data_IF_351897402861
#
_entry.id   IF_351897402861
#
_cell.length_a   1.000
_cell.length_b   1.000
_cell.length_c   1.000
_cell.angle_alpha   90.00
_cell.angle_beta   90.00
_cell.angle_gamma   90.00
#
_symmetry.space_group_name_H-M   'P 1'
#
loop_
_entity.id
_entity.type
_entity.pdbx_description
1 polymer ?
#
# COMPACT_ATOMS: atom_id res chain seq x y z
N UNK A 1 -11.07 44.48 -33.40
CA UNK A 1 -11.55 43.50 -32.89
C UNK A 1 -12.08 43.61 -31.31
N UNK A 2 -12.96 43.10 -31.02
CA UNK A 2 -14.00 43.76 -29.70
C UNK A 2 -12.62 43.31 -28.81
N UNK A 3 -12.25 44.03 -27.58
CA UNK A 3 -12.09 44.02 -26.82
C UNK A 3 -13.02 42.84 -25.10
N UNK A 4 -12.29 41.41 -25.83
CA UNK A 4 -12.69 40.57 -24.88
C UNK A 4 -12.71 40.50 -23.27
N UNK A 5 -13.38 40.72 -22.71
CA UNK A 5 -12.93 41.31 -21.39
C UNK A 5 -11.97 40.07 -20.63
N UNK A 6 -10.94 39.94 -20.15
CA UNK A 6 -9.88 39.49 -19.71
C UNK A 6 -10.73 39.10 -18.27
N UNK A 7 -11.05 38.03 -17.98
CA UNK A 7 -11.64 36.90 -16.87
C UNK A 7 -10.31 36.54 -16.60
N UNK A 8 -10.48 35.51 -15.18
CA UNK A 8 -9.49 35.72 -14.46
C UNK A 8 -8.90 33.80 -14.78
N UNK A 9 -7.81 33.35 -14.87
CA UNK A 9 -7.47 32.05 -15.32
C UNK A 9 -6.75 31.03 -14.10
N UNK A 10 -7.30 29.84 -13.97
CA UNK A 10 -7.59 29.06 -13.50
C UNK A 10 -6.82 28.07 -13.47
N UNK A 11 -5.84 27.67 -12.48
CA UNK A 11 -4.85 25.99 -12.73
C UNK A 11 -5.22 24.98 -11.39
N UNK A 12 -5.39 23.69 -11.57
CA UNK A 12 -5.56 22.95 -10.45
C UNK A 12 -4.62 21.96 -10.68
N UNK A 13 -4.36 21.50 -9.04
CA UNK A 13 -3.32 20.24 -9.15
C UNK A 13 -3.28 20.34 -7.25
N UNK A 14 -2.52 18.44 -7.15
CA UNK A 14 -2.28 17.91 -6.01
C UNK A 14 -1.33 18.94 -5.46
N UNK A 15 -0.06 19.10 -6.21
CA UNK A 15 0.73 20.59 -5.60
C UNK A 15 1.73 19.55 -4.02
N UNK A 16 1.65 18.24 -4.70
CA UNK A 16 2.25 17.68 -3.38
C UNK A 16 3.84 17.55 -3.53
N UNK A 17 4.67 17.67 -2.09
CA UNK A 17 5.71 18.13 -2.27
C UNK A 17 6.67 19.32 -3.18
N UNK A 18 6.17 20.24 -3.05
CA UNK A 18 6.36 21.07 -3.73
C UNK A 18 7.78 21.71 -4.56
N UNK A 19 7.61 21.51 -5.83
CA UNK A 19 8.77 21.48 -6.40
C UNK A 19 9.52 22.03 -7.64
N UNK A 20 10.29 22.05 -8.68
CA UNK A 20 10.26 22.83 -9.28
C UNK A 20 9.35 22.82 -11.00
N UNK A 21 9.44 21.52 -10.99
CA UNK A 21 7.86 21.32 -11.94
C UNK A 21 6.56 21.63 -11.70
N UNK A 22 6.47 22.28 -10.34
CA UNK A 22 5.36 22.94 -9.69
C UNK A 22 5.17 24.09 -10.66
N UNK A 23 6.68 25.07 -9.77
CA UNK A 23 6.70 26.40 -9.87
C UNK A 23 6.50 26.68 -11.10
N UNK A 24 7.18 25.72 -12.13
CA UNK A 24 7.43 25.90 -13.87
C UNK A 24 6.25 26.16 -14.21
N UNK A 25 5.31 25.04 -13.99
CA UNK A 25 3.80 25.12 -14.71
C UNK A 25 2.89 26.14 -14.15
N UNK A 26 3.05 26.63 -12.98
CA UNK A 26 2.57 28.19 -12.59
C UNK A 26 3.18 29.38 -13.22
N UNK A 27 4.31 29.51 -13.45
CA UNK A 27 5.21 30.19 -14.08
C UNK A 27 4.57 30.62 -15.93
N UNK A 28 4.41 29.59 -16.63
CA UNK A 28 3.72 29.56 -17.40
C UNK A 28 2.39 29.35 -17.84
N UNK A 29 1.94 29.45 -16.77
CA UNK A 29 0.80 30.01 -16.64
C UNK A 29 0.41 31.73 -16.45
N UNK A 30 1.21 31.82 -15.83
CA UNK A 30 1.52 33.45 -15.26
C UNK A 30 1.89 34.48 -16.92
N UNK A 31 2.93 33.84 -17.56
CA UNK A 31 3.36 34.26 -18.67
C UNK A 31 2.85 34.50 -19.84
N UNK A 32 1.64 33.33 -19.91
CA UNK A 32 0.39 33.40 -20.80
C UNK A 32 -0.52 33.96 -20.64
N UNK A 33 -0.39 34.47 -19.30
CA UNK A 33 -1.89 35.35 -19.07
C UNK A 33 -1.41 36.48 -18.29
N UNK A 34 -0.27 37.35 -18.49
CA UNK A 34 0.44 38.39 -18.10
C UNK A 34 -0.36 39.28 -17.16
N UNK A 35 -1.50 39.57 -18.16
CA UNK A 35 -2.86 40.33 -17.89
C UNK A 35 -4.20 39.97 -16.68
N UNK A 36 -4.06 39.04 -16.36
CA UNK A 36 -5.07 37.99 -15.66
C UNK A 36 -4.53 37.45 -14.26
N UNK A 37 -5.39 37.50 -13.74
CA UNK A 37 -5.67 37.32 -12.25
C UNK A 37 -5.37 35.39 -12.21
N UNK A 38 -4.44 34.93 -11.55
CA UNK A 38 -4.34 33.55 -11.48
C UNK A 38 -4.92 32.78 -10.42
N UNK A 39 -5.72 31.98 -10.49
CA UNK A 39 -6.63 31.35 -9.28
C UNK A 39 -5.94 29.94 -9.13
N UNK A 40 -5.15 29.72 -8.03
CA UNK A 40 -5.01 28.19 -8.44
C UNK A 40 -5.49 26.99 -7.30
N UNK A 41 -6.09 25.95 -7.79
CA UNK A 41 -6.95 25.08 -7.12
C UNK A 41 -5.89 24.25 -6.38
N UNK A 42 -6.08 23.85 -5.17
CA UNK A 42 -5.71 22.97 -4.59
C UNK A 42 -6.19 22.24 -3.76
N UNK A 43 -5.93 20.40 -4.89
CA UNK A 43 -6.89 19.40 -4.40
C UNK A 43 -7.14 19.11 -2.73
N UNK A 44 -8.15 19.15 -2.66
CA UNK A 44 -8.48 17.95 -1.27
C UNK A 44 -7.91 16.60 -1.26
N UNK A 45 -7.70 16.61 0.26
CA UNK A 45 -6.91 15.36 0.18
C UNK A 45 -7.75 14.16 0.33
N UNK A 46 -9.39 15.15 0.51
CA UNK A 46 -10.48 13.71 -0.25
C UNK A 46 -10.25 12.97 -1.60
N UNK A 47 -10.37 14.09 -1.94
CA UNK A 47 -10.60 14.37 -3.93
C UNK A 47 -9.02 13.79 -4.02
N UNK A 48 -7.88 13.60 -3.82
CA UNK A 48 -6.62 13.15 -3.99
C UNK A 48 -6.43 11.52 -4.08
N UNK A 49 -7.04 11.52 -2.79
CA UNK A 49 -7.37 9.93 -2.09
C UNK A 49 -8.08 8.91 -2.83
N UNK A 50 -9.22 10.10 -3.65
CA UNK A 50 -9.85 8.73 -4.34
C UNK A 50 -9.30 8.55 -6.01
N UNK A 51 -8.47 9.76 -6.51
CA UNK A 51 -7.67 8.27 -7.55
C UNK A 51 -5.96 8.67 -7.58
N UNK A 52 -5.56 8.63 -6.65
CA UNK A 52 -4.20 8.40 -6.39
C UNK A 52 -3.64 8.55 -5.06
N UNK A 53 -2.42 7.97 -4.57
CA UNK A 53 -2.14 8.10 -2.95
C UNK A 53 -2.09 9.41 -2.76
N UNK A 54 -2.52 9.18 -0.85
CA UNK A 54 -2.77 10.55 -0.64
C UNK A 54 -1.56 11.16 -0.75
N UNK A 55 -1.05 12.66 -0.58
CA UNK A 55 -0.46 13.75 -0.76
C UNK A 55 0.39 13.33 0.58
N UNK A 56 1.89 13.86 0.45
CA UNK A 56 2.88 13.95 1.87
C UNK A 56 2.44 15.57 2.38
N UNK A 57 2.09 16.12 1.40
CA UNK A 57 1.62 17.73 2.27
C UNK A 57 -0.15 17.57 2.47
N UNK A 58 -0.67 18.46 3.41
CA UNK A 58 -2.22 18.59 3.69
C UNK A 58 -2.56 19.59 2.93
N UNK A 59 -3.76 19.39 2.09
CA UNK A 59 -4.56 20.21 1.61
C UNK A 59 -3.99 21.72 2.15
N UNK A 60 -4.02 22.28 3.45
CA UNK A 60 -3.79 23.42 4.28
C UNK A 60 -1.94 23.35 4.33
N UNK A 61 -1.23 22.61 4.16
CA UNK A 61 0.01 23.09 4.20
C UNK A 61 0.26 23.53 2.44
N UNK A 62 -0.02 22.46 1.96
CA UNK A 62 -0.17 22.51 0.18
C UNK A 62 -0.51 24.29 -0.43
N UNK A 63 -1.55 24.31 0.66
CA UNK A 63 -2.05 26.18 0.26
C UNK A 63 -1.33 27.00 0.95
N UNK A 64 -0.80 26.70 1.96
CA UNK A 64 -0.28 28.01 2.98
C UNK A 64 1.15 28.35 1.77
N UNK A 65 1.82 26.51 1.89
CA UNK A 65 3.11 26.48 0.74
C UNK A 65 3.00 27.81 -0.39
N UNK A 66 2.10 27.51 -1.27
CA UNK A 66 2.06 28.58 -2.22
C UNK A 66 1.66 30.02 -2.14
N UNK A 67 0.71 30.07 -1.12
CA UNK A 67 0.43 31.42 -0.59
C UNK A 67 1.51 32.08 -0.28
N UNK A 68 2.54 31.33 0.50
CA UNK A 68 3.36 32.05 1.11
C UNK A 68 4.71 32.49 -0.23
N UNK A 69 4.85 31.27 -0.83
CA UNK A 69 5.66 31.46 -2.36
C UNK A 69 4.89 32.78 -3.08
N UNK A 70 3.83 32.80 -3.28
CA UNK A 70 3.23 34.33 -3.93
C UNK A 70 2.81 35.54 -3.03
N UNK A 71 2.80 35.38 -2.13
CA UNK A 71 2.72 36.22 -0.71
C UNK A 71 2.82 37.78 -1.55
N UNK A 72 3.65 37.87 -2.28
CA UNK A 72 4.21 39.51 -3.24
C UNK A 72 3.50 39.74 -4.49
N UNK A 73 3.04 38.38 -4.91
CA UNK A 73 2.13 38.79 -5.90
C UNK A 73 0.90 38.67 -6.00
N UNK A 74 0.08 39.57 -6.21
CA UNK A 74 -1.12 39.92 -6.27
C UNK A 74 -1.66 40.09 -6.74
N UNK A 75 -1.42 39.05 -8.63
CA UNK A 75 -2.05 38.24 -9.37
C UNK A 75 -2.29 36.74 -9.07
N UNK A 76 -2.09 36.17 -7.85
CA UNK A 76 -2.07 34.82 -7.51
C UNK A 76 -2.82 34.91 -6.54
N UNK A 77 -4.11 34.20 -6.53
CA UNK A 77 -4.78 33.47 -5.79
C UNK A 77 -4.89 32.20 -5.65
N UNK A 78 -4.67 31.84 -4.35
CA UNK A 78 -4.93 30.13 -3.91
C UNK A 78 -6.44 29.87 -3.26
N UNK A 79 -6.73 28.94 -3.68
CA UNK A 79 -8.50 28.13 -3.31
C UNK A 79 -8.22 26.79 -3.19
N UNK A 80 -8.84 26.31 -1.70
CA UNK A 80 -9.10 25.11 -1.89
C UNK A 80 -9.83 24.49 -3.26
N UNK A 81 -9.68 23.27 -4.07
CA UNK A 81 -10.22 22.96 -5.12
C UNK A 81 -12.05 22.61 -4.71
N UNK A 82 -12.96 22.85 -5.54
CA UNK A 82 -14.06 22.73 -4.86
C UNK A 82 -14.17 20.72 -4.94
N UNK A 83 -13.62 20.12 -5.89
CA UNK A 83 -14.11 19.02 -6.39
C UNK A 83 -13.67 18.40 -4.43
N UNK A 84 -14.67 17.35 -4.43
CA UNK A 84 -14.30 16.03 -3.54
C UNK A 84 -14.11 14.69 -3.75
N UNK A 85 -14.24 14.33 -4.61
CA UNK A 85 -13.83 12.85 -5.21
C UNK A 85 -13.52 13.18 -7.01
N UNK A 86 -12.75 12.14 -7.44
CA UNK A 86 -12.79 11.93 -8.88
C UNK A 86 -13.82 11.99 -10.06
N UNK A 87 -14.65 11.13 -9.49
CA UNK A 87 -15.78 11.67 -10.06
C UNK A 87 -16.76 12.89 -10.38
N UNK A 88 -16.39 13.88 -9.58
CA UNK A 88 -16.95 15.14 -9.90
C UNK A 88 -16.69 16.09 -11.01
N UNK A 89 -17.36 16.67 -11.20
CA UNK A 89 -17.24 18.21 -12.06
C UNK A 89 -17.03 19.18 -12.01
N UNK A 90 -16.47 20.60 -12.64
CA UNK A 90 -16.18 21.79 -12.36
C UNK A 90 -18.07 22.04 -12.95
N UNK A 91 -18.85 22.58 -12.50
CA UNK A 91 -20.00 22.76 -13.14
C UNK A 91 -19.74 24.42 -13.28
N UNK A 92 -20.71 25.10 -13.99
CA UNK A 92 -20.60 26.85 -14.56
C UNK A 92 -20.76 27.50 -13.69
N UNK A 93 -21.72 27.49 -12.47
CA UNK A 93 -21.32 28.33 -10.95
C UNK A 93 -19.87 28.63 -10.72
N UNK A 94 -19.09 27.31 -10.42
CA UNK A 94 -17.70 27.28 -10.57
C UNK A 94 -16.75 28.40 -10.98
N UNK A 95 -16.69 28.63 -12.24
CA UNK A 95 -16.26 29.55 -13.24
C UNK A 95 -17.15 30.64 -13.06
N UNK A 96 -17.90 30.92 -13.09
CA UNK A 96 -19.14 31.98 -13.11
C UNK A 96 -18.90 32.99 -11.61
N UNK A 97 -18.42 32.14 -10.40
CA UNK A 97 -18.34 32.78 -9.44
C UNK A 97 -16.84 33.38 -9.06
N UNK A 98 -16.02 32.90 -9.79
CA UNK A 98 -14.22 33.04 -9.80
C UNK A 98 -13.75 33.96 -11.28
N UNK A 99 -15.59 34.03 -12.18
CA UNK A 99 -14.44 34.97 -13.39
C UNK A 99 -13.70 34.41 -14.28
N UNK A 100 -13.57 33.21 -14.52
CA UNK A 100 -12.46 32.22 -14.74
C UNK A 100 -13.25 32.08 -15.95
N UNK A 101 -12.22 32.03 -16.96
CA UNK A 101 -12.47 32.49 -18.99
C UNK A 101 -11.34 31.78 -19.12
N UNK A 102 -10.69 31.22 -18.18
CA UNK A 102 -9.04 30.29 -18.85
C UNK A 102 -9.05 28.93 -18.04
N UNK A 103 -9.06 28.01 -17.87
CA UNK A 103 -8.79 26.79 -17.81
C UNK A 103 -7.13 26.23 -18.29
N UNK A 104 -6.36 26.25 -17.01
CA UNK A 104 -5.19 25.69 -17.44
C UNK A 104 -4.93 24.30 -16.46
N UNK A 105 -4.95 23.56 -17.27
CA UNK A 105 -3.91 22.09 -16.71
C UNK A 105 -3.11 21.42 -17.72
N UNK A 106 -2.27 20.57 -16.69
CA UNK A 106 -0.94 19.80 -17.54
C UNK A 106 -1.85 18.15 -17.99
N UNK A 107 -1.19 17.34 -18.80
CA UNK A 107 -1.85 16.29 -19.31
C UNK A 107 -1.86 14.96 -18.52
N UNK A 108 -1.63 15.40 -17.48
CA UNK A 108 -1.38 14.10 -15.96
C UNK A 108 -2.87 13.38 -15.62
N UNK A 109 -4.15 13.66 -16.40
CA UNK A 109 -5.06 12.84 -15.88
C UNK A 109 -6.04 12.03 -17.18
N UNK A 110 -6.26 11.30 -16.82
CA UNK A 110 -7.59 10.21 -17.88
C UNK A 110 -7.83 10.65 -18.70
N UNK A 111 -7.36 10.35 -20.12
CA UNK A 111 -7.74 10.78 -21.23
C UNK A 111 -9.03 11.89 -21.75
N UNK A 112 -10.26 11.71 -20.95
CA UNK A 112 -11.23 12.67 -21.04
C UNK A 112 -11.83 12.37 -19.81
N UNK A 113 -11.53 13.48 -18.55
CA UNK A 113 -12.45 13.94 -17.41
C UNK A 113 -13.41 14.45 -17.37
N UNK A 114 -15.00 14.12 -17.43
CA UNK A 114 -15.84 15.17 -17.77
C UNK A 114 -15.77 16.30 -16.35
N UNK A 115 -14.98 16.54 -16.64
CA UNK A 115 -14.60 17.47 -14.86
C UNK A 115 -14.53 18.43 -15.99
N UNK A 116 -14.33 18.92 -17.00
CA UNK A 116 -13.49 19.87 -17.92
C UNK A 116 -14.63 20.35 -18.81
N UNK A 117 -16.03 19.55 -19.26
CA UNK A 117 -16.78 19.67 -20.08
C UNK A 117 -17.19 21.52 -20.09
N UNK A 118 -17.49 22.09 -19.07
CA UNK A 118 -18.11 23.50 -19.30
C UNK A 118 -17.15 24.29 -19.81
N UNK A 119 -15.66 24.34 -19.50
CA UNK A 119 -15.06 25.06 -19.93
C UNK A 119 -14.41 25.32 -21.32
N UNK A 120 -14.03 23.72 -21.62
CA UNK A 120 -14.35 23.04 -23.09
C UNK A 120 -15.20 23.71 -24.14
N UNK A 121 -16.39 23.89 -23.23
CA UNK A 121 -17.69 24.13 -24.63
C UNK A 121 -17.68 25.78 -24.28
N UNK A 122 -17.21 26.49 -23.88
CA UNK A 122 -16.60 28.35 -23.79
C UNK A 122 -15.22 28.65 -25.07
N UNK A 123 -14.60 27.50 -25.08
CA UNK A 123 -13.43 27.74 -25.99
C UNK A 123 -12.22 28.50 -24.92
N UNK A 124 -12.34 27.64 -23.27
CA UNK A 124 -11.46 28.62 -22.56
C UNK A 124 -10.57 27.65 -21.81
N UNK A 125 -10.85 26.29 -22.36
CA UNK A 125 -9.61 25.08 -21.84
C UNK A 125 -8.15 25.28 -22.36
N UNK A 126 -7.46 25.19 -22.14
CA UNK A 126 -5.63 25.56 -22.04
C UNK A 126 -4.77 24.27 -21.41
N UNK A 127 -3.97 23.77 -22.65
CA UNK A 127 -3.38 22.25 -22.09
C UNK A 127 -1.91 22.98 -21.96
N UNK A 128 -0.92 23.29 -21.13
CA UNK A 128 0.45 24.01 -20.68
C UNK A 128 1.39 22.77 -20.60
N UNK A 129 0.72 21.52 -21.17
CA UNK A 129 1.85 20.82 -21.04
C UNK A 129 2.70 20.27 -19.72
N UNK A 130 3.52 19.28 -19.48
CA UNK A 130 4.04 18.81 -18.14
C UNK A 130 5.40 19.68 -17.88
N UNK A 131 5.90 19.89 -16.62
CA UNK A 131 7.32 20.39 -16.59
C UNK A 131 8.37 19.07 -16.83
N UNK A 132 9.25 19.27 -17.41
CA UNK A 132 10.26 17.80 -18.08
C UNK A 132 11.03 18.42 -16.38
N UNK A 133 10.97 19.18 -15.71
CA UNK A 133 12.41 19.04 -14.62
C UNK A 133 12.34 18.54 -13.45
N UNK A 134 10.93 18.34 -13.14
CA UNK A 134 10.80 17.23 -12.20
C UNK A 134 9.15 16.75 -11.70
N UNK A 135 9.41 15.49 -11.84
CA UNK A 135 7.51 15.48 -10.86
C UNK A 135 7.56 14.82 -9.55
N UNK A 136 6.78 14.44 -8.94
CA UNK A 136 6.78 14.23 -7.46
C UNK A 136 7.41 12.59 -7.48
N UNK A 137 6.54 12.15 -8.38
CA UNK A 137 7.34 10.76 -8.37
C UNK A 137 8.43 10.48 -9.17
N UNK A 138 9.03 11.31 -9.62
CA UNK A 138 10.65 11.00 -10.47
C UNK A 138 11.48 11.96 -8.93
N UNK A 139 10.71 12.81 -8.13
CA UNK A 139 11.83 13.16 -7.23
C UNK A 139 12.25 12.00 -6.22
N UNK A 140 10.76 11.27 -5.92
CA UNK A 140 10.13 10.75 -5.13
C UNK A 140 11.84 8.82 -5.58
N UNK A 141 11.45 8.57 -7.04
CA UNK A 141 12.82 8.00 -8.17
C UNK A 141 14.14 8.32 -8.34
N UNK A 142 14.33 9.52 -7.93
CA UNK A 142 15.53 9.63 -7.83
C UNK A 142 16.50 10.22 -7.02
N UNK A 143 15.14 9.69 -5.80
CA UNK A 143 15.30 8.68 -4.00
C UNK A 143 15.14 7.29 -4.86
N UNK A 144 14.65 6.60 -6.03
CA UNK A 144 14.46 5.34 -6.36
C UNK A 144 14.69 4.59 -8.04
N UNK A 145 15.52 3.64 -8.36
CA UNK A 145 16.55 3.79 -8.74
C UNK A 145 16.45 3.25 -10.63
N UNK A 146 17.40 3.02 -11.69
CA UNK A 146 17.54 2.97 -13.07
C UNK A 146 17.59 1.40 -13.82
N UNK A 147 18.52 0.71 -13.46
CA UNK A 147 18.54 -0.45 -13.49
C UNK A 147 18.30 -1.46 -12.72
N UNK A 148 18.36 -2.48 -13.24
CA UNK A 148 17.81 -3.89 -12.18
C UNK A 148 18.37 -3.09 -10.84
N UNK A 149 17.66 -2.96 -9.63
CA UNK A 149 18.24 -2.86 -8.60
C UNK A 149 17.58 -3.78 -7.83
N UNK A 150 18.76 -4.70 -7.30
CA UNK A 150 18.08 -6.04 -6.35
C UNK A 150 17.74 -5.38 -5.19
N UNK A 151 16.45 -5.82 -4.76
CA UNK A 151 15.77 -5.38 -3.81
C UNK A 151 16.45 -6.32 -2.41
N UNK A 152 16.53 -5.88 -1.67
CA UNK A 152 16.69 -6.83 0.15
C UNK A 152 15.62 -8.18 -0.23
N UNK A 153 15.85 -9.15 0.55
CA UNK A 153 15.17 -10.34 0.04
C UNK A 153 15.80 -11.31 1.00
N UNK A 154 15.13 -11.68 1.58
CA UNK A 154 15.47 -12.79 3.57
C UNK A 154 15.73 -14.28 2.43
N UNK A 155 14.28 -14.52 1.58
CA UNK A 155 13.97 -15.57 1.02
C UNK A 155 14.01 -15.88 -0.44
N UNK A 156 14.22 -14.68 -1.20
CA UNK A 156 14.18 -15.10 -2.85
C UNK A 156 15.35 -13.40 -3.50
N UNK A 157 15.36 -13.53 -4.65
CA UNK A 157 16.05 -12.45 -5.42
C UNK A 157 14.78 -11.73 -5.59
N UNK A 158 14.61 -10.84 -5.13
CA UNK A 158 13.98 -9.24 -5.46
C UNK A 158 15.12 -8.28 -6.59
N UNK A 159 14.28 -8.26 -7.48
CA UNK A 159 14.59 -7.34 -8.64
C UNK A 159 13.78 -6.12 -9.07
N UNK A 160 13.96 -4.94 -8.88
CA UNK A 160 12.96 -3.85 -8.95
C UNK A 160 13.44 -2.61 -10.51
N UNK A 161 12.70 -2.95 -11.76
CA UNK A 161 12.83 -2.72 -12.52
C UNK A 161 11.59 -1.49 -12.83
N UNK A 162 11.74 -0.35 -12.51
CA UNK A 162 11.37 1.20 -12.60
C UNK A 162 10.01 0.22 -11.94
N UNK A 163 8.76 0.29 -12.21
CA UNK A 163 7.74 -0.32 -11.28
C UNK A 163 7.02 -1.39 -11.59
N UNK A 164 8.12 -2.69 -12.15
CA UNK A 164 8.14 -4.24 -12.10
C UNK A 164 8.93 -4.57 -11.25
N UNK A 165 8.26 -5.68 -10.19
CA UNK A 165 9.20 -6.11 -9.29
C UNK A 165 9.22 -7.37 -9.95
N UNK A 166 10.57 -7.88 -10.37
CA UNK A 166 10.60 -9.21 -10.92
C UNK A 166 11.28 -10.35 -10.00
N UNK A 167 10.56 -10.81 -9.07
CA UNK A 167 10.97 -12.42 -8.47
C UNK A 167 11.81 -13.29 -8.62
N UNK A 168 12.52 -13.89 -8.26
CA UNK A 168 12.96 -14.88 -8.58
C UNK A 168 12.69 -16.09 -7.54
N UNK A 169 12.12 -17.25 -8.01
CA UNK A 169 11.83 -18.11 -7.01
C UNK A 169 12.50 -19.14 -6.95
N UNK A 170 13.41 -18.66 -5.81
CA UNK A 170 14.75 -20.08 -5.21
C UNK A 170 14.24 -21.28 -4.10
N UNK A 171 12.89 -20.83 -3.63
CA UNK A 171 12.43 -21.71 -2.87
C UNK A 171 11.05 -21.74 -3.03
N UNK A 172 10.56 -23.15 -2.74
CA UNK A 172 8.86 -23.10 -2.88
C UNK A 172 8.12 -24.19 -4.40
N UNK A 173 7.04 -24.46 -3.97
CA UNK A 173 6.77 -25.15 -5.33
C UNK A 173 5.88 -24.52 -6.49
N UNK A 174 6.88 -24.05 -7.78
CA UNK A 174 6.36 -23.12 -8.88
C UNK A 174 4.72 -23.78 -9.08
N UNK A 175 4.57 -24.78 -9.17
CA UNK A 175 2.65 -25.11 -9.67
C UNK A 175 2.09 -24.50 -8.73
N UNK A 176 2.14 -24.94 -7.35
CA UNK A 176 1.21 -24.68 -6.61
C UNK A 176 1.37 -23.15 -6.26
N UNK A 177 2.13 -22.15 -6.69
CA UNK A 177 2.44 -20.84 -6.33
C UNK A 177 1.71 -20.39 -7.58
N UNK A 178 1.63 -20.76 -8.74
CA UNK A 178 0.79 -20.58 -9.88
C UNK A 178 -0.89 -20.64 -9.66
N UNK A 179 -1.00 -21.95 -8.88
CA UNK A 179 -2.56 -22.73 -8.36
C UNK A 179 -2.87 -21.01 -7.35
N UNK A 180 -2.37 -20.82 -6.86
CA UNK A 180 -2.20 -19.79 -5.30
C UNK A 180 -2.75 -18.32 -5.97
N UNK A 181 -1.52 -17.63 -6.91
CA UNK A 181 -2.12 -17.04 -7.89
C UNK A 181 -3.06 -16.67 -8.79
N UNK A 182 -3.23 -17.35 -8.95
CA UNK A 182 -4.77 -17.95 -10.02
C UNK A 182 -5.66 -17.88 -9.25
N UNK A 183 -5.78 -18.69 -8.76
CA UNK A 183 -7.30 -18.81 -7.33
C UNK A 183 -7.93 -17.52 -6.65
N UNK A 184 -6.46 -16.60 -6.24
CA UNK A 184 -6.66 -15.35 -5.51
C UNK A 184 -7.24 -14.11 -6.23
N UNK A 185 -5.77 -14.38 -7.97
CA UNK A 185 -6.53 -12.94 -8.89
C UNK A 185 -8.13 -13.35 -9.15
N UNK A 186 -8.58 -14.51 -9.55
CA UNK A 186 -9.74 -15.15 -9.73
C UNK A 186 -10.97 -14.33 -9.06
N UNK A 187 -10.82 -14.31 -7.45
CA UNK A 187 -11.42 -13.70 -6.39
C UNK A 187 -11.03 -12.19 -6.23
N UNK A 188 -10.64 -11.79 -7.26
CA UNK A 188 -9.97 -10.41 -6.91
C UNK A 188 -9.64 -10.12 -5.30
N UNK A 189 -8.85 -11.12 -4.60
CA UNK A 189 -8.59 -10.90 -3.52
C UNK A 189 -7.04 -10.27 -3.17
N UNK A 190 -6.02 -9.77 -4.56
CA UNK A 190 -4.74 -9.30 -4.80
C UNK A 190 -5.19 -7.94 -5.01
N UNK A 191 -4.29 -6.61 -4.29
CA UNK A 191 -3.93 -5.63 -5.43
C UNK A 191 -3.16 -5.48 -6.51
N UNK A 192 -2.54 -6.68 -6.32
CA UNK A 192 -1.85 -7.23 -7.97
C UNK A 192 -2.97 -7.59 -8.97
N UNK A 193 -3.16 -6.49 -9.98
CA UNK A 193 -3.87 -7.18 -10.60
C UNK A 193 -3.55 -7.84 -12.43
N UNK A 194 -2.12 -8.35 -12.44
CA UNK A 194 -2.01 -9.38 -13.24
C UNK A 194 -1.07 -9.88 -12.65
N UNK A 195 -0.12 -11.08 -13.54
CA UNK A 195 0.49 -12.28 -12.78
C UNK A 195 0.85 -12.69 -14.32
N UNK A 196 2.24 -12.54 -14.38
CA UNK A 196 3.27 -13.56 -15.20
C UNK A 196 4.21 -14.60 -14.59
N UNK A 197 4.16 -15.42 -15.40
CA UNK A 197 5.75 -16.46 -14.69
C UNK A 197 6.16 -16.87 -16.32
N UNK A 198 7.53 -16.86 -16.01
CA UNK A 198 8.34 -18.06 -16.73
C UNK A 198 9.10 -18.41 -15.92
N UNK A 199 9.02 -20.08 -15.73
CA UNK A 199 9.87 -20.91 -15.11
C UNK A 199 9.53 -20.29 -13.44
N UNK A 200 11.06 -19.76 -13.08
CA UNK A 200 11.07 -19.42 -11.86
C UNK A 200 10.95 -17.90 -11.61
N UNK A 201 10.56 -17.27 -12.85
CA UNK A 201 10.88 -15.66 -12.15
C UNK A 201 9.65 -15.16 -12.44
N UNK A 202 8.96 -14.69 -11.73
CA UNK A 202 7.49 -14.13 -11.65
C UNK A 202 7.62 -12.37 -11.98
N UNK A 203 6.80 -11.91 -12.84
CA UNK A 203 6.90 -10.56 -12.70
C UNK A 203 5.60 -10.31 -12.19
N UNK A 204 5.56 -9.49 -11.29
CA UNK A 204 4.73 -8.41 -10.99
C UNK A 204 4.69 -7.08 -11.10
N UNK A 205 3.71 -6.09 -10.80
CA UNK A 205 3.18 -4.97 -10.54
C UNK A 205 3.91 -4.03 -9.41
N UNK A 206 4.57 -3.25 -9.01
CA UNK A 206 4.43 -2.74 -8.41
C UNK A 206 3.55 -2.20 -6.91
N UNK A 207 3.59 -2.81 -6.20
CA UNK A 207 2.41 -2.15 -5.27
C UNK A 207 2.81 -0.94 -4.42
N UNK A 208 2.34 -0.19 -4.85
CA UNK A 208 2.10 1.47 -4.07
C UNK A 208 1.44 1.05 -3.12
N UNK A 209 1.37 1.14 -1.69
CA UNK A 209 1.33 1.20 -0.47
C UNK A 209 2.19 1.29 0.42
N UNK A 210 1.50 1.18 2.10
CA UNK A 210 2.30 1.44 3.23
C UNK A 210 2.88 -0.09 3.52
N UNK A 211 4.27 -0.49 3.25
CA UNK A 211 4.85 -1.61 4.10
C UNK A 211 4.94 -1.18 5.20
N UNK A 212 3.96 -1.53 6.00
CA UNK A 212 4.10 -1.14 7.72
C UNK A 212 3.82 -1.93 8.76
N UNK A 213 4.03 -1.84 10.21
CA UNK A 213 3.46 -2.42 11.40
C UNK A 213 2.37 -2.09 11.91
N UNK A 214 1.97 -0.74 11.20
CA UNK A 214 0.49 -0.24 11.72
C UNK A 214 -0.90 -0.79 11.22
N UNK A 215 -0.51 -1.97 10.52
CA UNK A 215 -1.51 -2.70 9.98
C UNK A 215 -2.68 -3.44 11.33
N UNK A 216 -3.27 -3.01 11.22
CA UNK A 216 -4.27 -3.88 12.60
C UNK A 216 -4.64 -5.19 12.45
N UNK A 217 -4.77 -5.73 13.69
CA UNK A 217 -5.04 -7.02 14.06
C UNK A 217 -6.08 -7.64 13.39
N UNK A 218 -7.56 -6.40 13.52
CA UNK A 218 -8.60 -6.67 12.49
C UNK A 218 -8.71 -6.64 11.08
N UNK A 219 -7.04 -5.82 10.44
CA UNK A 219 -7.21 -6.24 9.15
C UNK A 219 -6.39 -7.26 9.09
N UNK A 220 -5.54 -8.00 9.47
CA UNK A 220 -4.84 -9.49 9.42
C UNK A 220 -6.27 -10.53 9.03
N UNK A 221 -6.95 -10.55 10.43
CA UNK A 221 -8.28 -11.50 10.42
C UNK A 221 -8.83 -11.37 9.52
N UNK A 222 -9.13 -10.43 8.84
CA UNK A 222 -10.31 -9.96 7.85
C UNK A 222 -9.76 -10.76 6.79
N UNK A 223 -8.31 -10.40 6.01
CA UNK A 223 -7.24 -10.78 5.30
C UNK A 223 -7.11 -12.26 5.33
N UNK A 224 -7.07 -13.01 6.62
CA UNK A 224 -6.99 -14.62 6.45
C UNK A 224 -8.46 -14.80 6.01
N UNK A 225 -9.30 -14.30 6.61
CA UNK A 225 -10.71 -14.52 6.52
C UNK A 225 -11.24 -14.96 4.51
N UNK A 226 -10.85 -13.40 4.26
CA UNK A 226 -10.89 -13.50 3.19
C UNK A 226 -9.97 -14.30 2.13
N UNK A 227 -8.74 -15.10 2.32
CA UNK A 227 -7.82 -15.72 1.91
C UNK A 227 -8.81 -17.29 2.27
N UNK A 228 -9.05 -17.66 3.21
CA UNK A 228 -10.11 -19.10 3.97
C UNK A 228 -11.37 -19.25 2.84
N UNK A 229 -12.06 -18.01 2.54
CA UNK A 229 -13.34 -18.24 1.76
C UNK A 229 -13.00 -18.62 0.42
N UNK A 230 -11.48 -18.29 -0.64
CA UNK A 230 -11.35 -18.62 -1.76
C UNK A 230 -11.60 -19.58 -2.55
N UNK A 231 -11.47 -20.86 -1.23
CA UNK A 231 -11.70 -22.30 -1.98
C UNK A 231 -9.81 -22.90 -1.58
N UNK A 232 -8.75 -21.98 -2.21
CA UNK A 232 -7.75 -22.27 -2.37
C UNK A 232 -7.07 -23.51 -1.05
N UNK A 233 -7.04 -24.61 -1.15
CA UNK A 233 -6.40 -25.71 -0.67
C UNK A 233 -5.08 -25.97 -0.78
N UNK A 234 -4.59 -26.48 0.52
CA UNK A 234 -3.00 -26.73 0.40
C UNK A 234 -3.00 -27.92 -0.02
N UNK A 235 -1.71 -28.11 -0.84
CA UNK A 235 -1.13 -29.18 -1.08
C UNK A 235 -0.47 -30.61 -0.15
N UNK A 236 0.04 -29.68 0.81
CA UNK A 236 0.62 -30.42 1.97
C UNK A 236 -0.32 -30.12 2.96
N UNK A 237 -0.18 -30.54 4.19
CA UNK A 237 -0.95 -30.20 5.66
C UNK A 237 0.03 -29.60 6.67
N UNK A 238 -0.30 -28.48 7.48
CA UNK A 238 0.33 -28.10 8.14
C UNK A 238 1.56 -29.06 9.41
N UNK A 239 0.78 -30.35 9.68
CA UNK A 239 1.36 -31.04 10.52
C UNK A 239 2.83 -31.94 9.60
N UNK A 240 2.51 -32.09 8.19
CA UNK A 240 4.00 -32.35 6.84
C UNK A 240 4.56 -31.31 7.57
N UNK A 241 4.48 -29.93 7.47
CA UNK A 241 5.28 -29.01 7.39
C UNK A 241 5.93 -29.03 8.78
N UNK A 242 5.52 -29.83 9.84
CA UNK A 242 5.77 -29.65 11.18
C UNK A 242 7.00 -30.95 11.46
N UNK A 243 6.49 -32.17 10.80
CA UNK A 243 6.99 -33.17 10.32
C UNK A 243 8.72 -33.01 9.67
N UNK A 244 8.50 -31.53 8.57
CA UNK A 244 9.57 -31.62 7.83
C UNK A 244 11.09 -31.09 8.74
N UNK A 245 10.83 -30.63 9.84
CA UNK A 245 11.85 -29.63 10.86
C UNK A 245 11.98 -30.58 12.02
N UNK A 246 11.00 -32.06 12.07
CA UNK A 246 11.23 -32.88 12.96
C UNK A 246 10.15 -32.11 14.93
N UNK A 247 9.23 -30.96 14.08
CA UNK A 247 8.70 -30.52 15.22
C UNK A 247 7.63 -31.60 15.49
N UNK A 248 7.22 -31.71 16.75
CA UNK A 248 5.92 -32.41 17.02
C UNK A 248 4.88 -31.07 17.93
N UNK A 249 3.83 -30.94 17.26
CA UNK A 249 3.07 -29.92 18.16
C UNK A 249 2.32 -30.69 19.74
N UNK A 250 2.08 -29.81 20.91
CA UNK A 250 0.89 -30.77 22.01
C UNK A 250 -0.52 -30.72 21.28
N UNK A 251 -0.37 -31.68 20.73
CA UNK A 251 -1.77 -32.40 20.42
C UNK A 251 -2.83 -31.67 21.60
N UNK A 252 -2.69 -31.70 22.37
CA UNK A 252 -3.75 -31.28 23.63
C UNK A 252 -3.97 -29.92 23.39
N UNK A 253 -2.97 -29.31 23.55
CA UNK A 253 -2.59 -27.86 23.36
C UNK A 253 -3.54 -26.88 22.26
N UNK A 254 -2.84 -27.78 21.45
CA UNK A 254 -3.10 -27.29 19.70
C UNK A 254 -4.35 -27.86 19.13
N UNK A 255 -5.16 -29.15 19.83
CA UNK A 255 -5.86 -29.59 19.24
C UNK A 255 -7.38 -28.74 18.51
N UNK A 256 -7.55 -27.92 18.98
CA UNK A 256 -8.43 -26.98 18.28
C UNK A 256 -7.78 -26.15 16.65
N UNK A 257 -7.22 -25.81 16.52
CA UNK A 257 -6.25 -25.23 16.02
C UNK A 257 -5.64 -26.29 14.69
N UNK A 258 -5.13 -27.30 15.28
CA UNK A 258 -5.25 -28.35 14.38
C UNK A 258 -5.89 -29.22 13.68
N UNK A 259 -6.99 -28.85 14.07
CA UNK A 259 -8.43 -29.35 13.34
C UNK A 259 -8.64 -28.70 11.88
N UNK A 260 -8.33 -27.09 12.02
CA UNK A 260 -8.51 -26.79 10.62
C UNK A 260 -7.45 -26.78 9.95
N UNK A 261 -6.51 -27.45 9.14
CA UNK A 261 -5.96 -27.64 8.10
C UNK A 261 -6.08 -26.97 6.79
N UNK A 262 -6.79 -26.80 6.38
CA UNK A 262 -7.89 -26.55 4.95
C UNK A 262 -7.16 -25.29 4.63
N UNK A 263 -6.96 -24.89 4.50
CA UNK A 263 -6.34 -22.98 4.33
C UNK A 263 -4.69 -22.82 4.42
N UNK A 264 -4.96 -21.93 2.91
CA UNK A 264 -3.71 -21.33 2.43
C UNK A 264 -3.24 -19.86 3.18
N UNK A 265 -2.35 -19.72 4.07
CA UNK A 265 -1.96 -18.10 4.41
C UNK A 265 -0.31 -18.03 4.55
N UNK A 266 -0.28 -16.80 4.94
CA UNK A 266 0.80 -15.76 4.65
C UNK A 266 1.66 -16.86 5.94
N UNK A 267 2.95 -17.81 5.71
CA UNK A 267 3.50 -18.42 6.00
C UNK A 267 5.19 -18.34 7.27
N UNK A 268 5.64 -17.16 6.83
CA UNK A 268 7.21 -16.16 6.85
C UNK A 268 6.43 -15.36 8.11
N UNK A 269 7.85 -14.92 8.77
CA UNK A 269 7.75 -14.49 10.07
C UNK A 269 8.02 -12.55 9.72
N UNK A 270 7.49 -12.50 9.00
CA UNK A 270 7.34 -11.06 7.66
C UNK A 270 6.66 -10.13 7.62
N UNK A 271 6.17 -9.43 8.51
CA UNK A 271 4.69 -8.30 8.98
C UNK A 271 5.20 -7.54 7.46
N UNK A 272 6.50 -7.33 6.99
CA UNK A 272 6.28 -6.72 5.74
C UNK A 272 6.13 -7.10 4.51
N UNK A 273 5.82 -8.61 4.38
CA UNK A 273 4.99 -9.23 3.24
C UNK A 273 3.43 -8.94 3.39
N UNK A 274 2.83 -8.29 4.18
CA UNK A 274 1.78 -7.72 4.21
C UNK A 274 1.44 -5.77 3.74
N UNK A 275 0.79 -5.36 2.80
CA UNK A 275 1.20 -3.79 2.26
C UNK A 275 -0.46 -3.42 2.47
N UNK A 276 -0.37 -2.31 3.09
CA UNK A 276 -1.95 -1.35 2.89
C UNK A 276 -2.32 -0.70 1.86
N UNK A 277 -2.97 -0.95 0.90
CA UNK A 277 -3.14 -0.27 -0.07
C UNK A 277 -4.25 0.25 -0.25
N UNK A 278 -5.05 1.01 -1.19
CA UNK A 278 -6.18 1.91 -1.09
C UNK A 278 -7.26 0.46 -1.17
N UNK A 279 -7.15 -0.36 -1.89
CA UNK A 279 -8.13 -1.63 -1.94
C UNK A 279 -7.79 -2.31 -1.05
N UNK A 280 -6.95 -2.05 0.53
CA UNK A 280 -7.10 -2.61 1.54
C UNK A 280 -5.75 -3.62 1.78
N UNK A 281 -5.77 -4.79 2.60
CA UNK A 281 -4.59 -5.34 2.38
C UNK A 281 -4.26 -6.06 1.27
N UNK A 282 -2.88 -6.44 1.29
CA UNK A 282 -2.35 -6.96 -0.32
C UNK A 282 -0.75 -7.85 0.70
N UNK A 283 -0.96 -8.88 0.54
CA UNK A 283 0.38 -9.80 0.45
C UNK A 283 0.86 -9.86 -0.65
N UNK A 284 2.42 -9.78 0.10
CA UNK A 284 3.00 -9.42 -1.32
C UNK A 284 4.25 -10.09 -1.39
N UNK A 285 4.50 -11.45 -0.57
CA UNK A 285 4.95 -12.84 -0.73
C UNK A 285 4.84 -13.85 -0.53
N UNK A 286 3.73 -14.48 -1.61
CA UNK A 286 2.66 -15.73 -1.52
C UNK A 286 3.94 -16.89 -2.36
N UNK A 287 5.23 -16.91 -1.95
CA UNK A 287 5.77 -17.96 -2.66
C UNK A 287 5.82 -18.68 -0.80
N UNK A 288 5.92 -17.92 0.20
CA UNK A 288 6.24 -18.74 1.42
C UNK A 288 4.66 -18.95 2.02
N UNK A 289 3.65 -19.22 0.72
CA UNK A 289 2.07 -19.51 1.42
C UNK A 289 2.26 -20.86 2.22
N UNK A 290 2.57 -20.81 3.39
CA UNK A 290 2.52 -21.82 4.29
C UNK A 290 1.02 -22.26 4.48
N UNK A 291 0.77 -23.70 4.99
CA UNK A 291 -0.77 -24.05 5.82
C UNK A 291 -0.70 -23.33 6.49
N UNK A 292 -2.37 -22.43 6.52
CA UNK A 292 -2.24 -21.85 7.71
C UNK A 292 -3.53 -22.69 8.70
N UNK A 293 -3.24 -22.61 9.90
CA UNK A 293 -4.68 -22.68 10.31
C UNK A 293 -5.36 -21.46 10.99
N UNK A 294 -6.49 -21.42 11.30
CA UNK A 294 -6.88 -19.87 11.48
C UNK A 294 -6.27 -18.83 12.33
N UNK A 295 -6.10 -17.87 12.71
CA UNK A 295 -5.06 -17.09 13.19
C UNK A 295 -3.66 -17.32 12.84
N UNK A 296 -3.27 -17.92 11.78
CA UNK A 296 -2.28 -18.08 11.68
C UNK A 296 -1.13 -17.26 11.19
N UNK A 297 -1.49 -16.04 10.22
CA UNK A 297 -1.15 -14.95 10.13
C UNK A 297 -1.22 -13.90 10.67
N UNK A 298 -2.05 -13.83 11.72
CA UNK A 298 -2.71 -12.73 12.81
C UNK A 298 -0.87 -13.26 13.66
N UNK A 299 -0.74 -14.92 13.86
CA UNK A 299 0.63 -15.09 14.92
C UNK A 299 1.56 -14.81 14.09
N UNK A 300 2.09 -14.80 12.69
CA UNK A 300 3.29 -14.36 12.09
C UNK A 300 3.41 -13.32 12.22
N UNK A 301 2.54 -12.39 11.79
CA UNK A 301 2.14 -10.90 12.32
C UNK A 301 2.44 -10.27 13.59
N UNK A 302 2.35 -10.82 14.70
CA UNK A 302 2.38 -10.58 15.86
C UNK A 302 3.64 -11.14 16.28
N UNK A 303 4.63 -11.70 16.31
CA UNK A 303 5.63 -12.61 16.30
C UNK A 303 6.30 -11.88 15.74
N UNK A 304 6.31 -11.62 14.79
CA UNK A 304 7.30 -10.42 13.42
C UNK A 304 7.70 -9.07 14.36
N UNK A 305 6.53 -8.71 14.61
CA UNK A 305 6.09 -7.18 15.62
C UNK A 305 7.35 -7.49 16.89
N UNK A 306 7.14 -8.35 17.81
CA UNK A 306 7.78 -8.19 18.58
C UNK A 306 9.65 -8.69 18.27
N UNK A 307 9.85 -9.73 17.31
CA UNK A 307 10.91 -10.05 16.69
C UNK A 307 11.78 -8.83 16.26
N UNK A 308 11.14 -7.99 15.39
CA UNK A 308 11.80 -6.75 14.76
C UNK A 308 11.76 -5.61 15.84
N UNK A 309 11.20 -5.46 16.64
CA UNK A 309 11.38 -4.28 18.11
C UNK A 309 10.44 -3.44 17.54
N UNK A 310 9.37 -3.83 17.00
CA UNK A 310 8.33 -2.88 16.96
C UNK A 310 6.76 -3.28 17.98
N UNK A 311 6.90 -4.31 18.73
CA UNK A 311 6.08 -4.30 19.53
C UNK A 311 6.97 -4.81 20.54
N UNK A 312 6.62 -4.89 22.15
CA UNK A 312 7.14 -5.30 23.19
C UNK A 312 5.63 -6.55 23.70
N UNK A 313 6.24 -7.60 24.33
CA UNK A 313 5.45 -9.11 24.60
C UNK A 313 4.16 -8.42 25.92
N UNK A 314 3.93 -7.03 26.43
CA UNK A 314 2.84 -6.64 26.67
C UNK A 314 1.91 -5.90 25.89
N UNK A 315 2.65 -5.00 24.74
CA UNK A 315 1.58 -4.34 23.88
C UNK A 315 1.19 -6.15 22.54
N UNK A 316 1.83 -6.96 22.60
CA UNK A 316 1.24 -8.14 21.37
C UNK A 316 0.19 -8.99 22.25
N UNK A 317 0.46 -8.89 23.69
CA UNK A 317 -0.58 -9.09 24.54
C UNK A 317 -1.97 -8.51 24.79
N UNK A 318 -1.93 -7.00 24.55
CA UNK A 318 -2.84 -6.25 24.40
C UNK A 318 -3.64 -6.24 23.03
N UNK A 319 -2.91 -6.47 22.20
CA UNK A 319 -3.22 -6.87 20.67
C UNK A 319 -4.06 -7.47 20.50
N UNK A 320 -3.66 -9.38 21.15
CA UNK A 320 -4.20 -10.73 21.01
C UNK A 320 -5.80 -10.58 21.67
N UNK A 321 -5.89 -9.90 23.18
CA UNK A 321 -7.39 -9.52 23.63
C UNK A 321 -8.25 -8.99 22.95
N UNK A 322 -7.90 -7.84 22.30
CA UNK A 322 -8.59 -7.28 21.33
C UNK A 322 -9.26 -7.88 20.24
N UNK A 323 -8.67 -9.23 19.82
CA UNK A 323 -9.23 -9.95 18.89
C UNK A 323 -10.87 -10.66 19.47
N UNK A 324 -11.36 -11.35 18.34
CA UNK A 324 -12.67 -11.91 18.26
C UNK A 324 -12.61 -13.56 19.42
N UNK A 325 -11.28 -13.65 19.14
CA UNK A 325 -11.29 -15.34 20.11
C UNK A 325 -9.78 -14.99 20.61
N UNK A 326 -9.76 -14.62 22.00
CA UNK A 326 -7.97 -14.13 21.98
C UNK A 326 -7.37 -15.52 22.49
N UNK A 327 -8.02 -16.63 22.72
CA UNK A 327 -7.58 -17.93 23.28
C UNK A 327 -7.18 -18.43 22.16
N UNK A 328 -7.17 -18.17 20.56
CA UNK A 328 -7.05 -19.16 19.60
C UNK A 328 -6.27 -18.37 19.25
N UNK A 329 -6.14 -17.11 19.09
CA UNK A 329 -4.85 -16.05 18.53
C UNK A 329 -3.88 -16.11 19.48
N UNK A 330 -4.08 -16.34 20.88
CA UNK A 330 -2.39 -16.73 21.53
C UNK A 330 -1.86 -18.18 21.52
N UNK A 331 -3.15 -19.03 21.26
CA UNK A 331 -2.37 -20.47 21.05
C UNK A 331 -1.79 -20.57 19.39
N UNK A 332 -2.45 -19.76 18.53
CA UNK A 332 -1.69 -19.63 17.13
C UNK A 332 -0.08 -18.91 16.93
N UNK A 333 -0.35 -17.90 17.92
CA UNK A 333 0.99 -16.92 18.43
C UNK A 333 2.34 -17.68 18.87
N UNK A 334 1.77 -18.66 20.22
CA UNK A 334 2.41 -19.81 20.42
C UNK A 334 2.79 -20.76 19.44
N UNK A 335 1.76 -21.56 18.87
CA UNK A 335 2.32 -22.65 18.27
C UNK A 335 3.14 -22.44 16.78
N UNK A 336 3.15 -20.68 16.98
CA UNK A 336 4.39 -20.64 15.97
C UNK A 336 5.47 -20.46 16.33
N UNK A 337 5.71 -19.52 17.56
CA UNK A 337 6.83 -19.86 18.34
C UNK A 337 7.74 -20.96 18.56
N UNK A 338 6.92 -21.78 18.56
CA UNK A 338 7.48 -23.15 18.97
C UNK A 338 7.71 -23.69 17.37
N UNK A 339 6.69 -23.58 16.69
CA UNK A 339 7.36 -24.40 15.15
C UNK A 339 8.90 -23.13 14.71
N UNK A 340 8.97 -22.34 14.80
CA UNK A 340 10.12 -21.42 14.57
C UNK A 340 11.58 -21.88 15.55
N UNK A 341 11.30 -21.59 16.53
CA UNK A 341 11.97 -22.43 17.43
C UNK A 341 12.83 -23.62 17.13
N UNK A 342 11.67 -24.67 16.85
CA UNK A 342 12.28 -26.12 16.25
C UNK A 342 12.65 -25.84 14.90
N UNK A 343 11.97 -25.09 14.19
CA UNK A 343 13.21 -25.09 12.80
C UNK A 343 14.17 -24.77 12.84
N UNK A 344 14.34 -23.25 13.60
CA UNK A 344 15.70 -22.53 13.86
C UNK A 344 16.90 -23.74 14.08
N UNK A 345 16.38 -24.72 15.50
CA UNK A 345 17.33 -25.48 15.71
C UNK A 345 17.69 -26.64 14.72
N UNK A 346 16.62 -26.65 13.91
CA UNK A 346 16.91 -28.20 12.93
C UNK A 346 17.27 -27.60 11.66
N UNK A 347 17.28 -26.70 11.56
CA UNK A 347 18.44 -25.76 10.13
C UNK A 347 19.75 -25.21 10.74
N UNK A 348 20.05 -25.84 11.82
CA UNK A 348 21.93 -25.63 12.41
C UNK A 348 21.38 -23.23 12.10
N UNK A 349 20.39 -22.51 12.26
CA UNK A 349 20.38 -21.53 12.24
C UNK A 349 19.59 -20.56 13.10
N UNK A 350 20.35 -20.14 13.74
CA UNK A 350 19.18 -19.35 15.13
C UNK A 350 19.02 -17.86 14.60
N UNK A 351 17.92 -17.50 13.98
CA UNK A 351 17.74 -16.48 13.57
C UNK A 351 16.83 -15.93 14.79
N UNK A 352 15.87 -16.05 15.86
CA UNK A 352 15.24 -15.44 16.78
C UNK A 352 15.08 -16.48 17.86
N UNK A 353 15.33 -17.63 18.08
CA UNK A 353 15.08 -18.16 18.99
C UNK A 353 15.01 -17.91 20.75
N UNK A 354 15.60 -16.91 20.91
CA UNK A 354 15.78 -15.96 22.26
C UNK A 354 14.60 -15.65 22.18
N UNK A 355 14.55 -14.61 21.25
CA UNK A 355 12.82 -13.43 20.74
C UNK A 355 11.58 -14.41 21.58
N UNK A 356 11.89 -15.82 20.29
CA UNK A 356 10.21 -16.39 20.26
C UNK A 356 10.24 -17.23 21.32
N UNK A 357 11.40 -17.27 22.36
CA UNK A 357 11.36 -18.18 23.75
C UNK A 357 10.37 -17.51 24.77
N UNK A 358 11.10 -15.95 25.09
CA UNK A 358 10.45 -14.81 25.52
C UNK A 358 9.29 -14.39 25.47
N UNK A 359 8.45 -14.33 24.49
CA UNK A 359 7.20 -13.98 23.63
C UNK A 359 6.56 -15.25 24.50
N UNK A 360 6.59 -16.19 23.58
CA UNK A 360 6.11 -17.72 24.02
C UNK A 360 6.14 -17.43 25.50
N UNK A 361 6.69 -17.35 26.18
CA UNK A 361 7.04 -17.55 27.98
C UNK A 361 6.13 -16.62 28.67
N UNK A 362 6.17 -15.55 28.03
CA UNK A 362 5.43 -14.27 28.25
C UNK A 362 3.68 -14.45 28.11
N UNK A 363 3.66 -15.11 26.95
CA UNK A 363 1.83 -15.13 26.60
C UNK A 363 1.56 -16.25 27.37
N UNK A 364 2.11 -17.70 27.05
CA UNK A 364 1.98 -18.42 28.46
C UNK A 364 1.14 -18.49 29.34
N UNK A 365 2.13 -17.43 30.12
CA UNK A 365 2.05 -17.09 31.28
C UNK A 365 0.52 -16.45 32.01
N UNK A 366 0.60 -15.06 30.81
CA UNK A 366 -0.75 -14.15 30.51
C UNK A 366 -2.15 -14.73 30.57
N UNK A 367 -2.27 -15.44 29.68
CA UNK A 367 -3.23 -16.29 29.34
C UNK A 367 -3.11 -17.74 30.10
N UNK A 368 -2.41 -17.88 30.94
CA UNK A 368 -2.50 -18.78 32.14
C UNK A 368 -3.15 -20.41 31.68
N UNK A 369 -2.41 -20.49 30.30
CA UNK A 369 -2.01 -21.98 29.81
C UNK A 369 -1.50 -23.02 30.65
N UNK A 370 -1.85 -24.10 31.22
CA UNK A 370 -1.56 -25.04 32.17
C UNK A 370 -1.12 -26.52 31.44
#
# INVERSE_FOLDING_TARGET
>A
MENKKKGNVFTAGVFDLFHAGHMESIMKVLNKFPDQVLIIGVATDKYTKSFKRTPVQTCLERIHTIETIFSSNKKVMVIQDPLDTYTDNYEKWFYDEYGITDHCQGTDFDENPKVYEYIKSINGFHLMGRSELMSTTELINKLTPSHVVKLDGDTNQNFRLGNIVIKEVIHGDTEFMDDAYTQLLSNNLFGVTNYQRFGKLVFLPFIEGNITPEISVQDVVSLSDNISKCGLKPKISLLDIFKKYSFIPNEQLYADLLSDMTVVCHGDMAYTNLVKGQTGLIPIDWEFLCYGVKYWDLGCFLASLYIYGHSDSENIYLKIIETRNPKQAALATLLLCDYWIAWSTSAQYDYFSKELTELRSYLFVKFSFR
#
